data_IF_463421597710
#
_entry.id   IF_463421597710
#
_cell.length_a   1.000
_cell.length_b   1.000
_cell.length_c   1.000
_cell.angle_alpha   90.00
_cell.angle_beta   90.00
_cell.angle_gamma   90.00
#
_symmetry.space_group_name_H-M   'P 1'
#
loop_
_entity.id
_entity.type
_entity.pdbx_description
1 polymer ?
#
# COMPACT_ATOMS: atom_id res chain seq x y z
N UNK A 1 -8.25 1.43 20.70
CA UNK A 1 -7.59 1.41 18.95
C UNK A 1 -8.43 0.04 18.37
N UNK A 2 -8.74 0.13 16.98
CA UNK A 2 -8.70 -0.85 16.09
C UNK A 2 -8.08 -1.60 16.18
N UNK A 3 -8.53 -3.14 16.27
CA UNK A 3 -7.24 -4.22 16.28
C UNK A 3 -7.44 -4.73 14.87
N UNK A 4 -8.34 -4.30 14.23
CA UNK A 4 -8.62 -4.43 12.60
C UNK A 4 -7.88 -4.19 11.48
N UNK A 5 -6.34 -3.51 11.60
CA UNK A 5 -6.31 -2.69 10.51
C UNK A 5 -5.07 -3.98 9.79
N UNK A 6 -5.22 -3.87 8.38
CA UNK A 6 -4.61 -4.52 7.66
C UNK A 6 -3.83 -3.14 6.38
N UNK A 7 -2.72 -4.15 6.24
CA UNK A 7 -1.85 -3.10 5.14
C UNK A 7 -1.44 -3.93 4.15
N UNK A 8 -2.00 -4.27 2.94
CA UNK A 8 -1.82 -4.90 1.86
C UNK A 8 -0.38 -4.45 0.89
N UNK A 9 0.32 -5.34 1.09
CA UNK A 9 1.84 -4.34 0.34
C UNK A 9 1.90 -5.50 -0.89
N UNK A 10 2.41 -4.57 -2.03
CA UNK A 10 3.11 -5.32 -3.37
C UNK A 10 4.70 -4.71 -3.23
N UNK A 11 5.57 -5.44 -3.35
CA UNK A 11 6.34 -4.87 -3.26
C UNK A 11 7.65 -5.92 -3.73
N UNK A 12 8.87 -6.29 -4.17
CA UNK A 12 10.08 -7.25 -4.36
C UNK A 12 10.99 -6.35 -3.56
N UNK A 13 11.03 -5.11 -2.85
CA UNK A 13 12.20 -4.68 -2.44
C UNK A 13 11.87 -5.42 -0.84
N UNK A 14 13.17 -6.23 -1.03
CA UNK A 14 13.38 -7.46 0.84
C UNK A 14 13.60 -6.41 1.41
N UNK A 15 14.60 -5.06 1.83
CA UNK A 15 14.60 -4.59 2.49
C UNK A 15 13.07 -3.43 2.97
N UNK A 16 12.97 -2.82 2.25
CA UNK A 16 11.61 -2.14 2.66
C UNK A 16 10.59 -3.33 3.58
N UNK A 17 10.24 -4.28 2.46
CA UNK A 17 9.36 -5.15 2.97
C UNK A 17 9.59 -5.61 4.66
N UNK A 18 10.73 -5.67 5.02
CA UNK A 18 11.66 -6.57 5.86
C UNK A 18 11.44 -5.12 7.21
N UNK A 19 11.60 -3.79 6.97
CA UNK A 19 11.10 -2.59 7.86
C UNK A 19 10.23 -2.06 8.14
N UNK A 20 9.14 -2.31 6.81
CA UNK A 20 7.79 -2.13 6.78
C UNK A 20 6.82 -3.23 7.92
N UNK A 21 7.56 -4.23 7.94
CA UNK A 21 7.30 -5.11 8.66
C UNK A 21 7.28 -5.25 9.84
N UNK A 22 8.36 -4.43 10.15
CA UNK A 22 9.10 -4.40 11.81
C UNK A 22 8.00 -3.59 12.19
N UNK A 23 7.72 -2.16 11.63
CA UNK A 23 6.61 -1.04 11.64
C UNK A 23 5.05 -1.16 12.00
N UNK A 24 4.93 -2.48 11.38
CA UNK A 24 3.43 -3.24 11.06
C UNK A 24 3.40 -3.66 12.72
N UNK A 25 4.25 -4.54 13.12
CA UNK A 25 4.59 -5.27 14.63
C UNK A 25 4.69 -4.55 15.52
N UNK A 26 5.28 -3.56 15.65
CA UNK A 26 5.48 -2.24 16.65
C UNK A 26 3.97 -1.86 16.96
N UNK A 27 3.49 -1.74 16.13
CA UNK A 27 1.68 -0.73 16.15
C UNK A 27 0.88 -1.83 16.38
N UNK A 28 0.70 -3.39 15.98
CA UNK A 28 -0.12 -4.42 16.11
C UNK A 28 -0.84 -4.11 14.99
N UNK A 29 -0.55 -3.95 13.27
CA UNK A 29 -1.16 -3.90 12.44
C UNK A 29 -0.51 -5.11 11.51
N UNK A 30 -2.08 -5.87 10.84
CA UNK A 30 -1.60 -6.93 9.95
C UNK A 30 -0.56 -6.49 8.50
N UNK A 31 -0.04 -7.51 7.74
CA UNK A 31 0.72 -7.08 6.85
C UNK A 31 0.35 -8.29 6.15
N UNK A 32 -0.44 -8.40 4.78
CA UNK A 32 -0.41 -8.76 4.03
C UNK A 32 0.72 -8.88 2.64
N UNK A 33 0.75 -9.54 2.38
CA UNK A 33 1.29 -9.26 0.62
C UNK A 33 0.47 -10.34 -0.06
N UNK A 34 0.56 -9.29 -1.66
CA UNK A 34 -0.61 -9.80 -3.03
C UNK A 34 -0.04 -9.28 -3.90
N UNK A 35 -0.33 -10.26 -4.75
CA UNK A 35 0.08 -10.26 -6.16
C UNK A 35 -1.34 -9.91 -7.12
N UNK A 36 -0.89 -9.74 -8.32
CA UNK A 36 -1.86 -9.78 -9.22
C UNK A 36 -3.37 -11.04 -9.38
N UNK A 37 -2.36 -11.66 -9.14
CA UNK A 37 -3.51 -13.16 -9.22
C UNK A 37 -4.22 -13.39 -8.25
N UNK A 38 -4.00 -13.00 -6.86
CA UNK A 38 -4.77 -13.37 -5.70
C UNK A 38 -5.05 -11.72 -5.18
N UNK A 39 -5.26 -10.58 -5.91
CA UNK A 39 -5.49 -9.31 -4.82
C UNK A 39 -6.67 -9.81 -4.88
N UNK A 40 -7.95 -9.84 -5.59
CA UNK A 40 -9.47 -10.35 -5.23
C UNK A 40 -9.40 -11.06 -4.22
N UNK A 41 -8.72 -11.90 -4.24
CA UNK A 41 -9.40 -13.27 -2.89
C UNK A 41 -8.68 -12.19 -1.67
N UNK A 42 -7.43 -11.60 -1.75
CA UNK A 42 -6.78 -11.26 0.10
C UNK A 42 -8.07 -9.87 0.17
N UNK A 43 -8.38 -9.18 -1.12
CA UNK A 43 -8.72 -7.91 -0.41
C UNK A 43 -10.32 -8.24 0.34
N UNK A 44 -10.98 -9.56 -0.47
CA UNK A 44 -12.35 -9.90 -0.28
C UNK A 44 -12.19 -10.56 1.26
N UNK A 45 -10.79 -10.88 1.40
CA UNK A 45 -11.01 -11.75 3.17
C UNK A 45 -10.69 -10.40 4.03
N UNK A 46 -9.87 -9.21 3.56
CA UNK A 46 -9.90 -8.12 4.54
C UNK A 46 -10.79 -6.99 4.67
N UNK A 47 -12.23 -7.68 3.32
CA UNK A 47 -13.14 -6.34 3.64
C UNK A 47 -13.92 -5.91 5.01
N UNK A 48 -13.50 -6.47 5.70
CA UNK A 48 -14.20 -5.99 7.53
C UNK A 48 -13.11 -5.19 7.99
N UNK A 49 -11.94 -5.46 7.89
CA UNK A 49 -10.98 -4.84 8.16
C UNK A 49 -10.57 -2.91 7.81
N UNK A 50 -10.24 -2.15 8.42
CA UNK A 50 -9.77 -0.69 8.23
C UNK A 50 -8.56 -1.15 7.51
N UNK A 51 -8.17 -0.88 6.42
CA UNK A 51 -7.19 -1.64 4.99
C UNK A 51 -6.85 -0.61 4.22
N UNK A 52 -5.25 -0.47 3.82
CA UNK A 52 -4.68 0.12 2.97
C UNK A 52 -4.29 -0.25 1.95
N UNK A 53 -3.82 -0.29 0.92
CA UNK A 53 -2.93 -0.96 -0.43
C UNK A 53 -2.01 -0.24 -0.93
N UNK A 54 -0.75 -0.87 -0.50
CA UNK A 54 0.64 0.02 -0.93
C UNK A 54 1.51 -0.74 -2.45
N UNK A 55 1.69 -0.14 -2.71
CA UNK A 55 2.07 -0.65 -4.25
C UNK A 55 3.75 0.31 -4.52
N UNK A 56 4.42 -0.48 -4.69
CA UNK A 56 5.59 -0.03 -4.66
C UNK A 56 5.80 -0.01 -6.58
N UNK A 57 6.21 1.07 -6.54
CA UNK A 57 6.52 1.75 -8.13
C UNK A 57 7.54 1.62 -8.76
N UNK A 58 8.03 1.05 -7.59
CA UNK A 58 9.98 0.93 -7.92
C UNK A 58 9.84 -0.54 -8.28
N UNK A 59 9.03 -1.50 -7.99
CA UNK A 59 9.39 -3.00 -8.46
C UNK A 59 9.44 -3.02 -9.65
N UNK A 60 10.72 -3.88 -9.99
CA UNK A 60 11.00 -4.10 -11.25
C UNK A 60 10.80 -5.74 -11.48
N UNK A 61 9.44 -5.96 -11.71
CA UNK A 61 9.20 -7.85 -12.29
C UNK A 61 8.28 -7.03 -13.66
N UNK A 62 7.12 -8.28 -14.08
CA UNK A 62 6.69 -8.76 -15.43
C UNK A 62 5.37 -7.76 -15.02
N UNK A 63 4.94 -7.63 -13.66
CA UNK A 63 3.40 -6.69 -13.02
C UNK A 63 3.95 -4.76 -13.59
N UNK A 64 3.19 -4.32 -14.29
CA UNK A 64 3.32 -2.89 -13.94
C UNK A 64 2.87 -3.06 -13.34
N UNK A 65 3.59 -1.64 -12.19
CA UNK A 65 2.37 -1.66 -10.24
C UNK A 65 1.79 -0.59 -10.81
N UNK A 66 1.43 0.15 -11.93
CA UNK A 66 0.35 1.29 -12.04
C UNK A 66 -0.63 0.88 -12.86
N UNK A 67 -0.70 -0.21 -13.09
CA UNK A 67 -1.84 -0.71 -13.96
C UNK A 67 -2.56 -1.67 -12.79
N UNK A 68 -1.74 -2.14 -11.94
CA UNK A 68 -2.13 -3.14 -10.68
C UNK A 68 -2.64 -1.77 -9.84
N UNK A 69 -2.44 -1.04 -9.51
CA UNK A 69 -3.20 0.01 -8.74
C UNK A 69 -4.29 0.38 -9.61
N UNK A 70 -4.60 0.83 -10.67
CA UNK A 70 -5.89 0.96 -11.83
C UNK A 70 -6.95 -0.27 -11.04
N UNK A 71 -6.26 -1.30 -11.12
CA UNK A 71 -7.35 -2.94 -11.46
C UNK A 71 -7.65 -3.04 -9.24
N UNK A 72 -6.48 -2.42 -8.53
CA UNK A 72 -6.72 -2.56 -7.16
C UNK A 72 -8.22 -0.95 -7.02
N UNK A 73 -8.34 0.00 -7.17
CA UNK A 73 -9.20 1.24 -7.20
C UNK A 73 -10.62 0.20 -7.87
N UNK A 74 -10.46 -0.38 -8.86
CA UNK A 74 -11.46 -1.42 -9.85
C UNK A 74 -12.91 -1.74 -8.40
N UNK A 75 -11.87 -2.81 -7.58
CA UNK A 75 -12.13 -4.14 -7.43
C UNK A 75 -12.03 -4.20 -5.68
N UNK A 76 -11.87 -2.65 -4.89
CA UNK A 76 -12.02 -2.85 -3.77
C UNK A 76 -12.37 -1.18 -3.24
N UNK A 77 -12.74 -0.76 -2.31
CA UNK A 77 -12.56 0.78 -1.73
C UNK A 77 -11.30 0.98 -1.00
N UNK A 78 -10.65 0.53 -0.58
CA UNK A 78 -9.45 0.72 -0.31
C UNK A 78 -8.82 1.68 -0.55
N UNK A 79 -7.93 2.96 0.47
CA UNK A 79 -7.16 4.17 -0.28
C UNK A 79 -5.97 2.28 -1.36
N UNK A 80 -5.75 3.36 -2.15
CA UNK A 80 -4.26 2.91 -2.98
C UNK A 80 -3.37 3.79 -2.61
N UNK A 81 -2.18 3.50 -1.76
CA UNK A 81 -0.51 4.14 -1.73
C UNK A 81 0.31 3.74 -2.82
N UNK A 82 0.95 4.87 -3.17
CA UNK A 82 1.79 4.44 -4.24
C UNK A 82 3.19 4.52 -3.10
N UNK A 83 4.50 3.88 -3.83
CA UNK A 83 5.99 3.81 -2.58
C UNK A 83 6.83 4.09 -3.97
N UNK A 84 7.81 5.17 -3.91
CA UNK A 84 8.58 5.16 -4.88
C UNK A 84 10.61 5.52 -3.96
N UNK A 85 11.10 5.00 -4.68
CA UNK A 85 12.46 4.80 -4.01
C UNK A 85 13.24 6.93 -3.77
N UNK A 86 12.52 7.65 -4.58
CA UNK A 86 12.82 9.11 -4.50
C UNK A 86 11.64 9.56 -5.44
N UNK A 87 11.21 10.90 -4.97
CA UNK A 87 10.48 11.58 -6.14
C UNK A 87 10.82 11.73 -7.04
N UNK A 88 10.38 11.82 -8.24
CA UNK A 88 10.18 12.21 -9.76
C UNK A 88 8.69 12.74 -10.14
N UNK A 89 8.96 13.55 -11.08
CA UNK A 89 7.41 14.38 -11.63
C UNK A 89 6.73 13.19 -12.81
N UNK A 90 7.63 12.76 -13.24
CA UNK A 90 6.55 11.73 -14.13
C UNK A 90 5.95 10.56 -13.32
N UNK A 91 6.75 10.03 -12.45
CA UNK A 91 6.18 8.80 -11.40
C UNK A 91 5.00 9.29 -10.60
N UNK A 92 5.02 10.60 -10.65
CA UNK A 92 3.97 11.00 -9.53
C UNK A 92 3.23 11.44 -10.24
N UNK A 93 3.15 12.09 -11.54
CA UNK A 93 1.93 12.42 -12.34
C UNK A 93 1.26 10.79 -12.92
N UNK A 94 2.28 9.97 -13.30
CA UNK A 94 1.48 8.87 -13.88
C UNK A 94 0.84 8.03 -12.55
N UNK A 95 1.11 7.93 -11.19
CA UNK A 95 0.65 7.91 -9.97
C UNK A 95 -0.66 8.52 -9.99
N UNK A 96 -0.23 9.94 -10.57
CA UNK A 96 -2.06 10.24 -9.87
C UNK A 96 -3.30 10.02 -11.17
N UNK A 97 -2.56 10.00 -12.58
CA UNK A 97 -3.66 9.53 -13.60
C UNK A 97 -3.79 7.93 -12.86
N UNK A 98 -3.30 7.40 -12.85
CA UNK A 98 -4.18 5.81 -12.33
C UNK A 98 -4.82 5.45 -11.47
N UNK A 99 -4.94 6.59 -10.56
CA UNK A 99 -5.71 6.67 -9.65
C UNK A 99 -5.32 6.43 -8.04
N UNK A 100 -3.63 6.41 -7.95
CA UNK A 100 -3.71 6.74 -6.16
C UNK A 100 -3.97 7.55 -5.58
N UNK A 101 -3.96 7.51 -4.49
CA UNK A 101 -4.23 8.43 -3.61
C UNK A 101 -3.64 9.16 -2.89
N UNK A 102 -2.23 8.66 -2.63
CA UNK A 102 -0.93 9.64 -2.14
C UNK A 102 0.17 8.37 -2.41
N UNK A 103 0.95 9.33 -2.54
CA UNK A 103 2.30 8.99 -3.03
C UNK A 103 3.62 9.65 -1.98
N UNK A 104 4.20 8.18 -1.47
CA UNK A 104 4.98 8.52 -0.43
C UNK A 104 6.36 8.04 -1.22
N UNK A 105 7.67 8.25 -0.51
CA UNK A 105 9.08 7.82 -0.80
C UNK A 105 8.99 6.72 0.30
N UNK A 106 9.71 5.58 -0.13
CA UNK A 106 9.62 4.64 1.02
C UNK A 106 9.95 4.86 2.49
N UNK A 107 10.99 5.68 2.30
CA UNK A 107 11.66 6.47 4.24
C UNK A 107 10.56 7.36 4.46
N UNK A 108 9.59 8.04 3.68
CA UNK A 108 8.71 8.74 4.33
C UNK A 108 7.52 7.82 4.69
N UNK A 109 7.23 7.01 4.05
CA UNK A 109 6.32 5.56 4.65
C UNK A 109 6.57 4.85 5.60
N UNK A 110 8.30 4.97 5.86
CA UNK A 110 7.94 3.99 6.90
C UNK A 110 7.94 5.04 8.19
N UNK A 111 8.07 6.28 8.27
CA UNK A 111 8.54 7.25 9.13
C UNK A 111 7.13 7.37 9.98
N UNK A 112 6.27 7.58 8.68
CA UNK A 112 4.44 7.95 9.00
C UNK A 112 3.84 6.84 9.27
N UNK A 113 3.71 5.68 9.30
CA UNK A 113 2.89 4.46 9.26
C UNK A 113 2.12 4.64 10.26
N UNK A 114 1.89 5.11 11.72
CA UNK A 114 1.30 5.21 12.53
C UNK A 114 0.87 6.51 12.49
N UNK A 115 0.93 7.10 12.16
CA UNK A 115 0.21 8.15 11.67
C UNK A 115 -0.99 8.11 10.10
N UNK A 116 -0.25 7.76 9.26
CA UNK A 116 -1.01 7.28 8.24
C UNK A 116 -2.34 5.79 8.54
N UNK A 117 -1.84 5.04 9.61
CA UNK A 117 -2.92 4.50 9.55
C UNK A 117 -3.87 4.91 10.58
N UNK A 118 -3.61 5.92 11.65
CA UNK A 118 -4.39 6.79 12.56
C UNK A 118 -5.69 7.62 11.85
N UNK A 119 -5.03 7.92 10.67
CA UNK A 119 -5.53 9.24 9.35
C UNK A 119 -6.45 8.16 9.08
N UNK A 120 -6.57 7.38 8.38
CA UNK A 120 -7.31 6.29 7.31
C UNK A 120 -8.64 6.35 8.13
N UNK A 121 -8.27 5.53 9.87
CA UNK A 121 -8.99 4.77 10.93
C UNK A 121 -10.00 6.09 11.21
N UNK A 122 -9.56 7.50 11.70
CA UNK A 122 -10.53 8.22 12.63
C UNK A 122 -11.29 8.56 10.95
N UNK A 123 -11.04 8.44 9.87
CA UNK A 123 -11.97 9.09 8.52
C UNK A 123 -12.99 8.00 8.37
N UNK A 124 -12.77 6.38 9.19
CA UNK A 124 -13.77 5.80 8.34
C UNK A 124 -14.90 5.94 9.69
#
# INVERSE_FOLDING_TARGET
MNDNFNINIYSNDANFCASLALECNNYGFSLTFFEKKNMELIFNNYKNFISVIIIDLSSLDQTDPFKLGQKARMISDFPVFGVLNRFNKKDQDRAKKSGFDLIFTKKMLLRSIKDVVIHIADNE
#
